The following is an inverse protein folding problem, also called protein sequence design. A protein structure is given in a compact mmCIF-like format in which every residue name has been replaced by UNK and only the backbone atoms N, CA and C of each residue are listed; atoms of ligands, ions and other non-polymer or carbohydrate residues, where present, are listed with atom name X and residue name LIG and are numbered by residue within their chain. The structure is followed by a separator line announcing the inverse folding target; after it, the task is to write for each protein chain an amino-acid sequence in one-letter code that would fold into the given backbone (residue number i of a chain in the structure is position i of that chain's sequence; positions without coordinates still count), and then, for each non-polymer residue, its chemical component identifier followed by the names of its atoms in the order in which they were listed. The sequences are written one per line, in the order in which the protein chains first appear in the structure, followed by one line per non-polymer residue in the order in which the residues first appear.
data_IF_085324538336
#
_entry.id   IF_085324538336
#
_cell.length_a   1.000
_cell.length_b   1.000
_cell.length_c   1.000
_cell.angle_alpha   90.00
_cell.angle_beta   90.00
_cell.angle_gamma   90.00
#
_symmetry.space_group_name_H-M   'P 1'
#
loop_
_entity.id
_entity.type
_entity.pdbx_description
1 polymer ?
#
# COMPACT_ATOMS: atom_id res chain seq x y z
N UNK A 1 -18.66 7.03 -8.16
CA UNK A 1 -18.25 5.01 -7.18
C UNK A 1 -17.36 4.35 -7.78
N UNK A 2 -17.06 4.32 -8.38
CA UNK A 2 -16.01 3.15 -9.12
C UNK A 2 -14.25 3.52 -8.26
N UNK A 3 -14.02 4.80 -8.02
CA UNK A 3 -12.90 5.31 -8.05
C UNK A 3 -12.96 5.12 -6.17
N UNK A 4 -14.28 5.45 -5.28
CA UNK A 4 -14.76 5.29 -4.33
C UNK A 4 -14.18 3.69 -3.84
N UNK A 5 -14.83 2.95 -4.43
CA UNK A 5 -14.92 1.36 -4.50
C UNK A 5 -12.88 0.91 -4.30
N UNK A 6 -12.11 1.20 -5.16
CA UNK A 6 -11.48 1.28 -5.50
C UNK A 6 -10.24 1.69 -4.69
N UNK A 7 -10.28 2.50 -4.24
CA UNK A 7 -9.83 3.32 -3.06
C UNK A 7 -9.88 2.20 -1.69
N UNK A 8 -11.30 1.74 -1.16
CA UNK A 8 -11.86 0.55 -0.26
C UNK A 8 -11.29 -0.26 -0.29
N UNK A 9 -10.97 -1.00 -1.79
CA UNK A 9 -10.70 -2.29 -1.90
C UNK A 9 -8.81 -2.55 -1.96
N UNK A 10 -7.95 -1.08 -2.36
CA UNK A 10 -6.82 -1.00 -2.11
C UNK A 10 -6.17 -0.75 -0.54
N UNK A 11 -6.95 0.03 0.18
CA UNK A 11 -6.62 0.43 1.22
C UNK A 11 -7.52 -1.33 2.33
N UNK A 12 -7.94 -1.89 1.96
CA UNK A 12 -8.32 -3.12 2.83
C UNK A 12 -6.99 -4.54 2.40
N UNK A 13 -6.82 -3.88 1.56
CA UNK A 13 -5.49 -4.97 0.96
C UNK A 13 -4.11 -4.27 1.29
N UNK A 14 -4.07 -3.09 2.04
CA UNK A 14 -2.90 -2.44 2.50
C UNK A 14 -2.96 -2.90 4.03
N UNK A 15 -4.03 -2.71 4.50
CA UNK A 15 -4.52 -3.20 5.88
C UNK A 15 -3.63 -4.69 6.34
N UNK A 16 -4.39 -5.62 5.06
CA UNK A 16 -4.22 -7.21 4.95
C UNK A 16 -2.63 -7.18 5.00
N UNK A 17 -1.66 -6.87 3.99
CA UNK A 17 -0.54 -6.70 3.83
C UNK A 17 0.60 -6.54 4.89
N UNK A 18 -0.02 -5.45 5.48
CA UNK A 18 0.69 -5.05 6.58
C UNK A 18 0.47 -5.81 7.87
N UNK A 19 -0.52 -6.54 8.54
CA UNK A 19 -0.88 -7.44 9.21
C UNK A 19 0.20 -8.27 9.15
N UNK A 20 0.22 -8.61 8.40
CA UNK A 20 1.52 -9.40 7.55
C UNK A 20 2.46 -9.36 8.21
N UNK A 21 2.84 -8.13 8.55
CA UNK A 21 4.83 -7.84 9.32
C UNK A 21 4.52 -8.19 10.88
N UNK A 22 3.48 -7.98 11.13
CA UNK A 22 2.82 -8.02 12.74
C UNK A 22 2.79 -9.53 13.28
N UNK A 23 3.40 -10.31 12.03
CA UNK A 23 3.78 -12.07 12.25
C UNK A 23 5.25 -12.05 12.50
N UNK A 24 5.76 -10.93 12.55
CA UNK A 24 7.29 -11.13 12.81
C UNK A 24 7.84 -10.28 14.15
N UNK A 25 8.08 -10.69 15.35
CA UNK A 25 8.01 -10.93 16.50
C UNK A 25 8.35 -9.27 17.18
N UNK A 26 9.75 -9.06 16.42
CA UNK A 26 10.15 -7.90 16.45
C UNK A 26 9.14 -6.83 16.08
N UNK A 27 8.49 -6.68 15.41
CA UNK A 27 7.39 -5.50 15.42
C UNK A 27 6.07 -5.37 15.90
N UNK A 28 5.70 -6.52 17.02
CA UNK A 28 4.61 -6.81 18.29
C UNK A 28 5.12 -6.01 19.23
N UNK A 29 6.12 -6.17 19.76
CA UNK A 29 6.52 -5.48 21.07
C UNK A 29 6.34 -4.11 21.27
N UNK A 30 6.42 -3.25 20.63
CA UNK A 30 6.07 -1.80 20.46
C UNK A 30 4.41 -1.38 20.64
N UNK A 31 4.33 -0.61 21.08
CA UNK A 31 2.41 -0.23 21.18
C UNK A 31 2.46 1.27 20.00
N UNK A 32 3.33 2.00 19.78
CA UNK A 32 3.34 2.92 18.61
C UNK A 32 3.25 2.46 17.12
N UNK A 33 3.49 1.33 16.78
CA UNK A 33 3.52 0.48 15.24
C UNK A 33 1.92 1.00 14.88
N UNK A 34 0.88 0.66 15.73
CA UNK A 34 0.07 0.01 14.50
C UNK A 34 -0.31 1.69 13.35
N UNK A 35 -0.31 2.91 14.28
CA UNK A 35 -0.91 3.79 13.23
C UNK A 35 0.52 3.83 11.85
N UNK A 36 2.09 3.54 12.25
CA UNK A 36 2.74 4.10 11.15
C UNK A 36 2.98 3.02 10.60
N UNK A 37 2.71 1.65 10.71
CA UNK A 37 2.62 0.29 9.99
C UNK A 37 0.93 -0.26 9.69
N UNK A 38 0.25 -0.01 10.10
CA UNK A 38 -1.13 -0.29 9.51
C UNK A 38 -2.00 0.93 8.98
N UNK A 39 -2.00 1.84 9.56
CA UNK A 39 -2.91 2.64 9.39
C UNK A 39 -2.37 3.58 8.01
N UNK A 40 -1.43 3.96 8.11
CA UNK A 40 -0.58 4.60 6.69
C UNK A 40 -0.37 4.51 5.82
N UNK A 41 0.25 2.62 5.59
CA UNK A 41 0.07 2.31 4.56
C UNK A 41 -1.26 1.87 3.65
N UNK A 42 -1.81 1.72 4.44
CA UNK A 42 -3.75 1.53 3.95
C UNK A 42 -4.17 2.75 3.45
N UNK A 43 -3.54 3.78 4.09
CA UNK A 43 -4.07 5.24 3.57
C UNK A 43 -3.83 5.39 2.18
N UNK A 44 -2.36 5.12 2.28
CA UNK A 44 -1.71 5.88 1.07
C UNK A 44 -1.88 4.30 -0.24
N UNK A 45 -2.54 3.42 0.06
CA UNK A 45 -3.27 1.81 -1.09
C UNK A 45 -4.04 2.72 -1.68
N UNK A 46 -5.24 3.20 -0.57
CA UNK A 46 -6.55 4.00 -0.43
C UNK A 46 -6.50 5.17 -1.64
N UNK A 47 -5.81 5.97 -0.84
CA UNK A 47 -5.05 6.66 -1.39
C UNK A 47 -5.17 6.82 -3.56
N UNK A 48 -3.93 6.10 -3.79
CA UNK A 48 -3.46 5.52 -4.94
C UNK A 48 -4.39 4.92 -5.78
N UNK A 49 -5.28 3.79 -4.88
CA UNK A 49 -6.62 3.25 -5.83
C UNK A 49 -7.86 4.45 -5.80
N UNK A 50 -7.25 5.37 -4.99
CA UNK A 50 -8.50 6.38 -5.64
C UNK A 50 -8.23 7.17 -7.13
N UNK A 51 -7.44 7.67 -6.76
CA UNK A 51 -6.19 8.67 -8.13
C UNK A 51 -6.38 7.33 -9.50
N UNK A 52 -5.85 6.53 -9.62
CA UNK A 52 -5.86 5.67 -10.56
C UNK A 52 -6.70 4.02 -10.68
N UNK A 53 -7.08 3.87 -9.58
CA UNK A 53 -7.97 2.19 -9.69
C UNK A 53 -9.10 1.82 -10.20
N UNK A 54 -9.25 2.91 -10.65
CA UNK A 54 -10.70 3.30 -11.83
C UNK A 54 -10.57 2.59 -13.06
N UNK A 55 -9.04 2.88 -13.34
CA UNK A 55 -8.74 1.85 -14.80
C UNK A 55 -8.56 0.51 -14.56
N UNK A 56 -8.97 -0.09 -13.51
CA UNK A 56 -9.06 -1.30 -13.27
C UNK A 56 -10.03 -2.00 -13.82
N UNK A 57 -11.14 -1.24 -13.42
CA UNK A 57 -12.39 -1.35 -13.50
C UNK A 57 -12.94 -0.78 -14.93
N UNK A 58 -12.46 -0.36 -15.74
CA UNK A 58 -12.19 -0.13 -17.10
C UNK A 58 -11.85 -1.44 -17.83
N UNK A 59 -13.69 -1.83 -18.58
CA UNK A 59 -12.68 -2.56 -19.55
C UNK A 59 -12.22 -2.38 -20.94
N UNK A 60 -12.29 -1.18 -21.40
CA UNK A 60 -11.56 -0.49 -22.65
C UNK A 60 -10.17 -0.15 -22.11
N UNK A 61 -9.67 -0.11 -20.86
CA UNK A 61 -8.22 -0.04 -20.38
C UNK A 61 -7.21 -1.32 -20.24
N UNK A 62 -8.27 -2.30 -19.62
CA UNK A 62 -8.01 -3.51 -19.12
C UNK A 62 -8.75 -4.89 -19.22
N UNK A 63 -8.19 -5.46 -20.14
CA UNK A 63 -8.89 -7.05 -20.53
C UNK A 63 -8.49 -8.44 -20.14
N UNK A 64 -7.80 -7.77 -19.15
CA UNK A 64 -7.10 -9.50 -18.70
C UNK A 64 -6.57 -9.33 -17.16
N UNK A 65 -6.46 -10.64 -16.60
CA UNK A 65 -6.03 -10.59 -15.41
C UNK A 65 -4.28 -10.35 -15.39
N UNK A 66 -3.72 -10.45 -16.38
CA UNK A 66 -2.47 -10.04 -16.41
C UNK A 66 -1.88 -8.49 -16.27
N UNK A 67 -2.55 -8.07 -17.11
CA UNK A 67 -3.09 -6.45 -17.29
C UNK A 67 -3.36 -5.83 -16.20
N UNK A 68 -4.42 -6.52 -15.35
CA UNK A 68 -4.81 -6.06 -13.81
C UNK A 68 -3.89 -5.96 -12.56
N UNK A 69 -3.26 -7.61 -12.69
CA UNK A 69 -2.20 -7.78 -11.58
C UNK A 69 -0.96 -6.50 -12.03
N UNK A 70 -0.82 -6.44 -12.87
CA UNK A 70 0.65 -5.23 -13.52
C UNK A 70 0.10 -4.36 -12.78
N UNK A 71 -1.27 -3.91 -13.17
CA UNK A 71 -1.69 -2.56 -12.64
C UNK A 71 -1.86 -2.13 -11.34
N UNK A 72 -2.22 -3.60 -10.53
CA UNK A 72 -1.85 -3.53 -9.00
C UNK A 72 -0.31 -3.23 -8.54
N UNK A 73 0.40 -3.64 -9.01
CA UNK A 73 1.59 -4.10 -8.65
C UNK A 73 2.09 -2.21 -9.00
N UNK A 74 1.84 -1.60 -9.82
CA UNK A 74 2.06 -0.16 -10.53
C UNK A 74 1.02 0.89 -8.75
N UNK A 75 -0.31 0.42 -8.99
CA UNK A 75 -0.45 1.21 -7.76
C UNK A 75 0.06 0.69 -6.37
N UNK A 76 0.52 -0.33 -5.95
CA UNK A 76 1.66 -0.79 -5.08
C UNK A 76 2.81 0.21 -4.52
N UNK A 77 3.47 0.31 -6.18
CA UNK A 77 4.59 1.28 -6.12
C UNK A 77 4.16 2.83 -6.08
N UNK A 78 2.81 3.36 -6.51
CA UNK A 78 2.10 4.28 -6.54
C UNK A 78 2.19 4.86 -4.70
N UNK A 79 1.34 3.71 -3.98
CA UNK A 79 1.38 3.84 -2.97
C UNK A 79 2.32 4.18 -1.72
N UNK A 80 3.65 3.41 -2.08
CA UNK A 80 5.01 3.44 -1.65
C UNK A 80 5.43 5.03 -1.77
N UNK A 81 5.08 6.00 -3.15
CA UNK A 81 5.43 6.85 -3.14
C UNK A 81 4.45 8.42 -2.51
N UNK A 82 3.32 7.61 -2.02
CA UNK A 82 2.33 8.28 -1.03
C UNK A 82 3.13 8.43 0.34
N UNK A 83 3.08 7.16 1.00
CA UNK A 83 3.75 6.32 1.77
C UNK A 83 4.58 6.77 1.93
N UNK A 84 5.78 7.14 1.69
CA UNK A 84 7.29 7.80 1.99
C UNK A 84 7.35 9.00 2.72
N UNK A 85 6.47 10.20 2.01
CA UNK A 85 6.53 11.51 2.71
C UNK A 85 5.82 11.39 4.26
N UNK A 86 4.62 11.02 3.88
CA UNK A 86 3.59 11.21 4.66
C UNK A 86 4.13 10.05 6.44
N UNK A 87 4.85 9.17 5.67
CA UNK A 87 5.94 8.70 7.02
C UNK A 87 6.55 9.18 7.23
N UNK A 88 7.64 10.06 6.67
CA UNK A 88 8.47 11.04 7.50
C UNK A 88 7.93 11.76 7.97
N UNK A 89 6.75 12.85 7.49
CA UNK A 89 6.23 13.67 8.59
C UNK A 89 5.67 13.22 9.39
N UNK A 90 4.89 12.79 9.54
CA UNK A 90 4.14 11.76 11.04
C UNK A 90 5.14 11.25 11.30
N UNK A 91 6.63 10.72 11.22
CA UNK A 91 7.47 10.35 12.16
C UNK A 91 8.54 11.45 13.06
N UNK A 92 8.58 12.31 11.91
CA UNK A 92 9.20 13.47 12.50
C UNK A 92 8.26 14.64 13.48
N UNK A 93 6.82 14.43 13.72
CA UNK A 93 5.88 15.03 14.26
C UNK A 93 6.23 14.29 15.95
N UNK A 94 6.76 12.97 15.84
CA UNK A 94 6.31 11.64 17.18
C UNK A 94 8.00 11.79 18.12
N UNK A 95 8.71 12.31 16.97
CA UNK A 95 10.35 11.63 17.54
C UNK A 95 10.92 13.22 17.78
N UNK A 96 11.45 13.33 18.42
CA UNK A 96 11.73 15.17 19.06
C UNK A 96 13.23 14.93 18.91
N UNK A 97 14.17 13.77 18.95
CA UNK A 97 15.49 13.18 18.55
C UNK A 97 15.58 13.38 16.99
N UNK A 98 16.42 14.82 16.63
CA UNK A 98 17.09 14.84 15.42
C UNK A 98 17.61 13.51 14.35
N UNK A 99 16.98 12.75 14.37
CA UNK A 99 16.93 11.64 13.41
C UNK A 99 17.38 11.84 11.86
N UNK A 100 18.67 12.11 11.53
CA UNK A 100 19.30 11.55 10.25
C UNK A 100 18.04 11.70 8.87
N UNK A 101 16.74 11.97 8.86
CA UNK A 101 16.32 11.88 7.57
C UNK A 101 16.70 10.61 6.08
N UNK A 102 18.39 11.17 6.17
CA UNK A 102 18.68 10.47 5.05
C UNK A 102 18.90 8.93 5.36
N UNK A 103 18.97 8.75 6.48
CA UNK A 103 19.42 7.21 7.29
C UNK A 103 18.21 6.81 7.90
N UNK A 104 17.16 7.22 8.08
CA UNK A 104 16.20 6.82 8.69
C UNK A 104 15.43 6.38 7.18
N UNK A 105 14.80 6.93 5.88
CA UNK A 105 15.11 6.93 4.41
C UNK A 105 15.80 5.76 4.16
N UNK A 106 16.97 5.23 4.18
CA UNK A 106 17.76 4.12 3.78
C UNK A 106 17.50 2.98 4.95
N UNK A 107 17.11 3.33 5.83
CA UNK A 107 16.80 2.08 6.74
C UNK A 107 15.49 1.58 6.18
N UNK A 108 14.27 2.69 6.04
CA UNK A 108 13.19 2.09 5.61
C UNK A 108 13.04 1.72 4.14
N UNK A 109 14.00 2.09 3.58
CA UNK A 109 14.07 1.50 1.76
C UNK A 109 15.17 -0.26 1.68
N UNK A 110 15.83 0.11 2.82
CA UNK A 110 17.19 -1.05 2.94
C UNK A 110 16.10 -2.28 3.69
N UNK A 111 15.46 -2.01 4.92
CA UNK A 111 14.38 -3.08 5.31
C UNK A 111 13.71 -3.14 4.88
N UNK A 112 12.44 -2.20 4.33
CA UNK A 112 11.83 -2.31 3.76
C UNK A 112 12.02 -3.32 2.23
N UNK A 113 12.62 -2.85 1.97
CA UNK A 113 12.89 -3.38 -0.05
C UNK A 113 13.20 -4.20 0.16
N UNK A 114 13.91 -5.19 1.28
CA UNK A 114 14.25 -6.59 1.12
C UNK A 114 13.04 -7.50 1.66
N UNK A 115 12.03 -6.83 2.64
CA UNK A 115 11.21 -8.04 3.08
C UNK A 115 9.62 -7.66 3.03
N UNK A 116 9.67 -5.96 2.81
CA UNK A 116 8.24 -5.50 3.00
C UNK A 116 7.93 -4.94 1.24
N UNK A 117 8.86 -4.50 0.89
CA UNK A 117 8.23 -4.33 -0.69
C UNK A 117 7.54 -6.15 -1.60
N UNK A 118 8.45 -6.82 -1.28
CA UNK A 118 7.78 -8.52 -2.37
C UNK A 118 6.45 -8.60 -1.87
N UNK A 119 5.92 -8.09 -0.38
CA UNK A 119 4.88 -8.43 0.26
C UNK A 119 3.76 -7.89 -0.65
N UNK A 120 3.99 -6.13 -0.34
CA UNK A 120 3.24 -5.16 -1.17
C UNK A 120 2.94 -5.38 -2.39
N UNK A 121 4.37 -5.73 -3.16
CA UNK A 121 4.18 -5.61 -4.76
C UNK A 121 2.81 -7.27 -5.07
N UNK A 122 3.49 -8.06 -4.49
CA UNK A 122 2.71 -9.69 -4.24
C UNK A 122 1.37 -9.29 -4.37
N UNK A 123 1.13 -8.71 -2.86
CA UNK A 123 -1.05 -8.01 -2.75
C UNK A 123 -0.70 -6.91 -3.36
N UNK A 124 -0.81 -6.63 -4.24
CA UNK A 124 -0.68 -5.17 -4.98
C UNK A 124 -1.06 -6.04 -6.22
N UNK A 125 -0.72 -6.90 -6.60
CA UNK A 125 -0.88 -7.60 -7.61
C UNK A 125 -2.09 -8.14 -7.87
N UNK A 126 -2.51 -9.23 -6.21
CA UNK A 126 -3.50 -10.16 -6.59
C UNK A 126 -5.18 -9.04 -5.97
N UNK A 127 -4.50 -7.62 -5.21
CA UNK A 127 -5.94 -6.49 -4.86
C UNK A 127 -6.47 -6.52 -6.47
N UNK A 128 -5.25 -6.33 -7.46
CA UNK A 128 -5.61 -6.07 -8.87
C UNK A 128 -6.31 -7.03 -9.71
N UNK A 129 -5.54 -8.15 -9.36
CA UNK A 129 -6.29 -9.56 -10.01
C UNK A 129 -8.12 -9.45 -9.13
N UNK A 130 -8.08 -9.39 -8.22
CA UNK A 130 -9.43 -9.57 -7.46
C UNK A 130 -10.46 -8.21 -7.65
N UNK A 131 -9.59 -7.07 -7.81
CA UNK A 131 -10.92 -6.26 -8.31
C UNK A 131 -11.50 -6.10 -9.50
N UNK A 132 -10.36 -7.09 -10.38
CA UNK A 132 -10.64 -7.23 -11.61
C UNK A 132 -11.84 -8.30 -11.69
N UNK A 133 -12.17 -9.38 -10.88
CA UNK A 133 -12.98 -10.30 -10.37
C UNK A 133 -14.14 -9.98 -10.75
N UNK A 134 -14.20 -8.87 -9.95
CA UNK A 134 -15.32 -8.53 -9.35
C UNK A 134 -15.99 -6.98 -9.86
N UNK A 135 -15.75 -6.57 -10.85
CA UNK A 135 -15.73 -5.59 -11.80
C UNK A 135 -17.39 -5.80 -12.83
N UNK A 136 -17.29 -7.19 -12.55
CA UNK A 136 -18.53 -7.32 -13.67
C UNK A 136 -19.86 -7.03 -12.45
N UNK A 137 -20.07 -7.18 -11.10
CA UNK A 137 -21.07 -6.67 -10.20
C UNK A 137 -21.22 -5.51 -10.10
N UNK A 138 -20.13 -4.83 -10.49
CA UNK A 138 -20.43 -2.85 -9.88
C UNK A 138 -19.94 -1.88 -11.23
N UNK A 139 -19.62 -2.30 -12.32
CA UNK A 139 -20.36 -2.19 -13.25
C UNK A 139 -21.60 -2.28 -14.22
#
# INVERSE_FOLDING_TARGET
MQKLFSSIWFASFGVLASAVLFIIPALREESWPMILFIWLPAMSSGAAGFICGDKILDPDRINSYWGASVWGVVLSVLSMVIFTPAFIFIYYLIDDDHIDLAGLLAAVYTAGGYGVVPIFLFGGAIAGASLFSVRKYIT
#
